data_IF_068315990092
#
_entry.id   IF_068315990092
#
_cell.length_a   1.000
_cell.length_b   1.000
_cell.length_c   1.000
_cell.angle_alpha   90.00
_cell.angle_beta   90.00
_cell.angle_gamma   90.00
#
_symmetry.space_group_name_H-M   'P 1'
#
loop_
_entity.id
_entity.type
_entity.pdbx_description
1 polymer ?
#
# COMPACT_ATOMS: atom_id res chain seq x y z
N UNK A 1 -19.26 14.83 2.45
CA UNK A 1 -18.36 14.97 1.55
C UNK A 1 -16.44 15.04 1.70
N UNK A 2 -16.34 15.02 2.94
CA UNK A 2 -15.63 15.64 3.76
C UNK A 2 -14.82 14.01 3.83
N UNK A 3 -15.31 13.11 4.31
CA UNK A 3 -14.58 11.70 4.57
C UNK A 3 -14.09 10.79 4.12
N UNK A 4 -14.92 10.97 2.94
CA UNK A 4 -13.88 10.02 1.66
C UNK A 4 -12.89 10.26 0.98
N UNK A 5 -12.46 11.60 1.16
CA UNK A 5 -10.92 12.05 0.30
C UNK A 5 -9.77 11.40 0.87
N UNK A 6 -10.09 11.62 2.75
CA UNK A 6 -9.18 11.63 3.48
C UNK A 6 -8.67 9.73 3.70
N UNK A 7 -9.63 8.88 3.53
CA UNK A 7 -9.23 7.85 3.07
C UNK A 7 -8.30 7.49 2.40
N UNK A 8 -8.66 7.45 1.04
CA UNK A 8 -8.12 7.11 0.15
C UNK A 8 -7.10 7.79 0.16
N UNK A 9 -6.58 9.57 0.44
CA UNK A 9 -5.38 10.00 0.53
C UNK A 9 -4.15 9.01 1.67
N UNK A 10 -4.84 8.69 2.62
CA UNK A 10 -4.33 8.07 3.52
C UNK A 10 -3.75 6.62 3.60
N UNK A 11 -4.76 5.94 2.70
CA UNK A 11 -4.21 4.38 1.88
C UNK A 11 -3.20 4.54 1.15
N UNK A 12 -3.47 5.77 -0.13
CA UNK A 12 -2.31 5.60 -0.66
C UNK A 12 -1.06 5.78 -0.04
N UNK A 13 -1.04 6.91 0.85
CA UNK A 13 0.40 6.85 1.46
C UNK A 13 0.83 5.95 1.80
N UNK A 14 0.20 5.02 2.74
CA UNK A 14 0.39 4.03 3.22
C UNK A 14 0.98 2.95 2.36
N UNK A 15 0.45 3.19 1.20
CA UNK A 15 0.78 2.16 -0.10
C UNK A 15 2.16 2.46 -0.66
N UNK A 16 2.06 3.64 -0.89
CA UNK A 16 3.74 4.65 -1.07
C UNK A 16 4.54 3.93 -0.30
N UNK A 17 4.17 3.99 1.01
CA UNK A 17 5.92 3.69 2.05
C UNK A 17 5.75 1.98 1.95
N UNK A 18 4.69 1.60 1.81
CA UNK A 18 4.70 0.10 1.93
C UNK A 18 5.32 -0.75 0.21
N UNK A 19 5.23 -0.08 -0.45
CA UNK A 19 6.16 0.00 -1.74
C UNK A 19 7.41 0.33 -2.32
N UNK A 20 7.71 1.06 -1.28
CA UNK A 20 8.97 1.77 -1.16
C UNK A 20 9.91 1.26 -0.49
N UNK A 21 9.04 0.30 0.58
CA UNK A 21 10.10 -0.40 1.27
C UNK A 21 10.32 -1.55 1.01
N UNK A 22 9.41 -2.12 0.01
CA UNK A 22 9.16 -3.98 -0.45
C UNK A 22 10.56 -3.40 -1.67
N UNK A 23 10.57 -2.65 -2.54
CA UNK A 23 11.43 -2.15 -3.66
C UNK A 23 12.82 -1.76 -3.20
N UNK A 24 13.00 -1.35 -1.84
CA UNK A 24 14.42 -1.08 -1.12
C UNK A 24 14.88 -2.17 -0.49
N UNK A 25 14.02 -3.09 0.14
CA UNK A 25 14.50 -4.45 0.48
C UNK A 25 14.15 -5.68 -0.51
N UNK A 26 13.54 -5.33 -1.61
CA UNK A 26 14.02 -6.62 -2.88
C UNK A 26 15.70 -6.22 -3.48
N UNK A 27 16.17 -5.02 -3.47
CA UNK A 27 17.08 -4.76 -4.22
C UNK A 27 17.76 -4.82 -3.07
N UNK A 28 17.72 -5.29 -1.84
CA UNK A 28 18.44 -5.62 -0.86
C UNK A 28 19.38 -4.35 -0.33
N UNK A 29 19.01 -2.81 -0.75
CA UNK A 29 19.15 -1.71 0.09
C UNK A 29 18.98 -1.61 1.53
N UNK A 30 17.95 -1.87 1.49
CA UNK A 30 18.16 -2.22 2.90
C UNK A 30 17.68 -4.11 3.33
N UNK A 31 18.64 -4.62 4.34
CA UNK A 31 18.65 -5.75 4.66
C UNK A 31 17.72 -5.98 5.43
N UNK A 32 16.44 -6.92 5.16
CA UNK A 32 15.70 -7.71 6.09
C UNK A 32 15.57 -9.13 6.14
N UNK A 33 15.13 -9.48 7.35
CA UNK A 33 14.69 -11.02 7.48
C UNK A 33 13.68 -11.57 5.86
N UNK A 34 13.64 -12.20 4.88
CA UNK A 34 12.90 -12.76 4.62
C UNK A 34 11.51 -13.05 4.59
N UNK A 35 10.94 -13.10 5.97
CA UNK A 35 9.56 -13.13 6.88
C UNK A 35 9.45 -11.70 7.17
N UNK A 36 9.83 -10.95 7.06
CA UNK A 36 9.54 -9.65 7.18
C UNK A 36 9.08 -8.86 5.87
N UNK A 37 9.65 -9.21 4.57
CA UNK A 37 9.60 -8.77 3.08
C UNK A 37 8.25 -9.21 2.69
N UNK A 38 8.51 -10.47 3.27
CA UNK A 38 7.01 -11.61 2.65
C UNK A 38 5.66 -11.00 3.58
N UNK A 39 6.12 -10.84 4.44
CA UNK A 39 4.56 -10.25 5.52
C UNK A 39 4.15 -9.04 4.92
N UNK A 40 5.15 -7.89 4.66
CA UNK A 40 4.62 -6.76 4.31
C UNK A 40 4.46 -6.74 3.01
N UNK A 41 4.76 -7.77 2.24
CA UNK A 41 4.36 -7.67 1.17
C UNK A 41 2.80 -8.14 0.71
N UNK A 42 2.84 -8.81 1.82
CA UNK A 42 0.83 -8.98 1.60
C UNK A 42 0.27 -8.62 2.80
N UNK A 43 1.15 -7.80 3.60
CA UNK A 43 0.22 -6.62 3.77
C UNK A 43 -0.15 -5.30 2.55
N UNK A 44 0.74 -5.16 1.77
CA UNK A 44 1.05 -4.03 0.58
C UNK A 44 -0.36 -4.62 -0.41
N UNK A 45 0.06 -5.84 -0.77
CA UNK A 45 -1.28 -6.13 -1.60
C UNK A 45 -3.09 -6.06 -1.25
N UNK A 46 -3.22 -6.38 -0.21
CA UNK A 46 -4.87 -5.90 0.56
C UNK A 46 -4.57 -4.73 0.65
N UNK A 47 -3.40 -3.60 0.87
CA UNK A 47 -3.89 -2.41 1.28
C UNK A 47 -4.20 -1.73 -0.05
N UNK A 48 -3.15 -2.30 -1.26
CA UNK A 48 -3.10 -1.25 -2.58
C UNK A 48 -4.99 -2.32 -2.83
N UNK A 49 -4.84 -3.42 -3.40
CA UNK A 49 -6.10 -3.16 -3.64
C UNK A 49 -7.58 -3.06 -3.05
N UNK A 50 -7.65 -2.95 -1.58
CA UNK A 50 -8.72 -2.20 -1.21
C UNK A 50 -8.49 -0.54 -1.84
N UNK A 51 -7.60 -0.16 -1.88
CA UNK A 51 -6.98 1.25 -2.12
C UNK A 51 -7.38 1.58 -4.01
N UNK A 52 -7.35 0.65 -4.52
CA UNK A 52 -7.38 0.74 -5.75
C UNK A 52 -9.22 0.75 -5.94
N UNK A 53 -9.50 -0.59 -5.55
CA UNK A 53 -11.28 -0.52 -5.57
C UNK A 53 -12.17 0.46 -4.98
N UNK A 54 -11.58 1.03 -4.00
CA UNK A 54 -12.15 2.35 -3.39
C UNK A 54 -12.64 3.46 -3.67
N UNK A 55 -11.24 3.89 -5.16
CA UNK A 55 -10.86 4.58 -5.60
C UNK A 55 -12.13 4.59 -6.72
N UNK A 56 -12.14 3.36 -7.48
CA UNK A 56 -13.12 3.21 -8.39
C UNK A 56 -14.36 3.12 -8.18
N UNK A 57 -14.79 3.02 -6.92
CA UNK A 57 -16.07 2.69 -6.76
C UNK A 57 -16.41 4.58 -6.49
N UNK A 58 -15.85 5.41 -5.87
CA UNK A 58 -15.59 6.67 -5.08
C UNK A 58 -15.94 7.65 -6.59
N UNK A 59 -15.20 7.33 -7.28
CA UNK A 59 -15.03 8.28 -9.12
C UNK A 59 -16.22 7.67 -9.99
N UNK A 60 -16.15 6.44 -9.98
CA UNK A 60 -16.89 5.33 -11.24
C UNK A 60 -18.06 5.10 -11.03
N UNK A 61 -18.55 4.61 -9.91
CA UNK A 61 -20.03 3.82 -9.61
C UNK A 61 -20.80 4.67 -8.43
#
# INVERSE_FOLDING_TARGET
MIFNIDIILWLGIINLLLITFQLLSGLRFIKVKFKIHKSFGILLFFTASIHGIYAIIINYI
#
